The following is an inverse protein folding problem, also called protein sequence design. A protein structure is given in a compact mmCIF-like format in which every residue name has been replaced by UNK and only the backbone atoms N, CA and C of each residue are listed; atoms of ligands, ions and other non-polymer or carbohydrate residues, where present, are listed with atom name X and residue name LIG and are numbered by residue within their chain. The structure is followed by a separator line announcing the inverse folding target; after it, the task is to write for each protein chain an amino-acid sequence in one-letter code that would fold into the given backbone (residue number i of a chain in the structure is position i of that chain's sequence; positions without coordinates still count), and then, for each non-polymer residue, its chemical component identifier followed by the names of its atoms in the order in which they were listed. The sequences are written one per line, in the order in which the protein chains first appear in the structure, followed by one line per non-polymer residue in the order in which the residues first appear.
data_IF_978453690898
#
_entry.id   IF_978453690898
#
_cell.length_a   1.000
_cell.length_b   1.000
_cell.length_c   1.000
_cell.angle_alpha   90.00
_cell.angle_beta   90.00
_cell.angle_gamma   90.00
#
_symmetry.space_group_name_H-M   'P 1'
#
loop_
_entity.id
_entity.type
_entity.pdbx_description
1 polymer ?
#
# COMPACT_ATOMS: atom_id res chain seq x y z
N UNK A 1 41.12 -16.78 -14.41
CA UNK A 1 40.67 -17.82 -13.34
C UNK A 1 41.05 -16.66 -11.93
N UNK A 2 39.83 -15.47 -12.58
CA UNK A 2 39.58 -14.40 -11.24
C UNK A 2 37.94 -14.38 -11.12
N UNK A 3 37.45 -14.07 -10.22
CA UNK A 3 36.41 -12.66 -9.72
C UNK A 3 35.26 -13.87 -9.80
N UNK A 4 35.12 -14.32 -8.84
CA UNK A 4 33.40 -14.97 -7.96
C UNK A 4 33.71 -14.13 -6.22
N UNK A 5 33.58 -13.19 -6.45
CA UNK A 5 33.75 -11.99 -5.17
C UNK A 5 32.51 -11.07 -5.11
N UNK A 6 30.83 -11.22 -5.54
CA UNK A 6 29.70 -10.34 -5.93
C UNK A 6 28.59 -11.44 -5.18
N UNK A 7 29.28 -12.75 -4.34
CA UNK A 7 28.30 -13.36 -3.03
C UNK A 7 28.76 -13.36 -2.34
N UNK A 8 29.34 -12.68 -1.52
CA UNK A 8 30.08 -12.37 0.00
C UNK A 8 29.82 -11.32 0.59
N UNK A 9 29.05 -10.00 -0.29
CA UNK A 9 28.73 -9.24 0.51
C UNK A 9 27.33 -9.20 1.49
N UNK A 10 26.53 -10.37 1.11
CA UNK A 10 24.82 -10.10 1.39
C UNK A 10 24.66 -11.03 3.01
N UNK A 11 25.57 -11.75 3.42
CA UNK A 11 25.10 -12.88 4.26
C UNK A 11 26.64 -12.93 5.57
N UNK A 12 27.70 -12.00 5.23
CA UNK A 12 28.41 -12.00 6.63
C UNK A 12 28.61 -10.85 7.40
N UNK A 13 28.37 -10.85 8.52
CA UNK A 13 28.42 -10.13 9.80
C UNK A 13 26.85 -9.24 9.68
N UNK A 14 26.34 -9.40 10.94
CA UNK A 14 25.09 -8.58 11.08
C UNK A 14 25.82 -6.98 10.88
N UNK A 15 25.82 -5.88 10.58
CA UNK A 15 25.62 -4.87 10.24
C UNK A 15 25.13 -4.57 8.68
N UNK A 16 24.06 -4.66 8.46
CA UNK A 16 23.95 -4.24 7.24
C UNK A 16 23.70 -2.84 7.23
N UNK A 17 24.28 -2.13 6.62
CA UNK A 17 24.82 -0.31 6.94
C UNK A 17 23.48 0.33 6.57
N UNK A 18 22.76 0.63 8.05
CA UNK A 18 21.97 1.51 8.49
C UNK A 18 22.58 2.87 7.90
N UNK A 19 23.28 3.21 7.02
CA UNK A 19 23.36 4.74 6.24
C UNK A 19 21.87 5.48 5.56
N UNK A 20 21.66 6.31 6.29
CA UNK A 20 20.45 6.94 6.08
C UNK A 20 19.01 6.43 7.35
N UNK A 21 18.70 6.88 7.88
CA UNK A 21 17.50 6.62 8.93
C UNK A 21 16.24 6.30 7.89
N UNK A 22 16.37 5.19 7.14
CA UNK A 22 15.06 5.19 6.32
C UNK A 22 14.01 4.28 7.19
N UNK A 23 13.40 5.36 7.34
CA UNK A 23 11.86 4.65 8.29
C UNK A 23 11.03 3.89 7.28
N UNK A 24 9.90 3.22 7.94
CA UNK A 24 8.90 2.63 6.93
C UNK A 24 8.84 3.18 5.89
N UNK A 25 8.41 2.65 4.67
CA UNK A 25 8.86 3.03 3.09
C UNK A 25 7.59 4.26 2.96
N UNK A 26 6.86 4.33 3.64
CA UNK A 26 6.03 5.88 4.06
C UNK A 26 6.14 6.91 4.70
N UNK A 27 7.66 6.57 4.84
CA UNK A 27 8.14 7.34 5.44
C UNK A 27 9.79 8.13 4.53
N UNK A 28 9.50 7.33 3.29
CA UNK A 28 10.65 7.80 2.59
C UNK A 28 10.42 9.11 1.83
N UNK A 29 11.38 10.32 1.71
CA UNK A 29 10.65 11.70 1.58
C UNK A 29 10.13 12.63 2.80
N UNK A 30 9.85 12.09 4.14
CA UNK A 30 9.48 12.77 4.81
C UNK A 30 9.98 12.66 6.49
N UNK A 31 11.17 12.00 5.86
CA UNK A 31 11.97 11.94 7.15
C UNK A 31 12.41 13.55 7.93
N UNK A 32 12.13 14.05 9.01
CA UNK A 32 12.16 15.04 10.04
C UNK A 32 11.42 16.09 9.72
N UNK A 33 10.15 15.52 8.37
CA UNK A 33 8.82 16.40 8.69
C UNK A 33 7.88 16.65 9.84
N UNK A 34 7.95 17.84 10.05
CA UNK A 34 7.01 18.62 11.50
C UNK A 34 5.83 18.32 11.50
N UNK A 35 5.03 17.30 10.57
CA UNK A 35 3.70 17.00 10.60
C UNK A 35 3.71 15.59 10.79
N UNK A 36 5.02 14.72 10.26
CA UNK A 36 5.03 13.57 10.73
C UNK A 36 5.26 13.26 11.98
N UNK A 37 6.16 14.39 12.84
CA UNK A 37 6.85 13.27 14.18
C UNK A 37 5.10 14.14 14.88
N UNK A 38 4.31 15.37 15.10
CA UNK A 38 3.32 15.73 15.24
C UNK A 38 2.57 14.43 15.34
N UNK A 39 1.87 13.63 14.10
CA UNK A 39 1.40 12.75 14.34
C UNK A 39 1.61 11.18 15.20
N UNK A 40 3.22 11.07 15.11
CA UNK A 40 3.80 10.22 15.84
C UNK A 40 4.12 10.64 17.49
N UNK A 41 3.88 11.76 18.02
CA UNK A 41 3.83 12.09 19.11
C UNK A 41 2.04 11.93 19.43
N UNK A 42 1.66 12.25 18.90
CA UNK A 42 0.01 11.87 18.93
C UNK A 42 -0.92 13.60 19.70
N UNK A 43 -1.57 13.35 20.12
CA UNK A 43 -2.70 14.24 20.62
C UNK A 43 -3.98 13.99 20.98
N UNK A 44 -4.56 14.44 22.37
CA UNK A 44 -5.58 14.47 22.34
C UNK A 44 -6.73 15.06 21.42
N UNK A 45 -7.69 14.03 21.11
CA UNK A 45 -8.79 14.55 20.21
C UNK A 45 -10.43 14.47 20.66
N UNK A 46 -11.27 15.10 20.68
CA UNK A 46 -12.43 14.77 21.01
C UNK A 46 -13.45 13.97 20.11
N UNK A 47 -13.94 13.13 20.12
CA UNK A 47 -14.55 12.36 19.56
C UNK A 47 -16.10 12.64 19.41
N UNK A 48 -16.19 13.01 18.46
CA UNK A 48 -18.15 13.03 18.05
C UNK A 48 -18.72 12.02 17.42
N UNK A 49 -19.86 11.42 18.52
CA UNK A 49 -20.83 10.29 17.84
C UNK A 49 -22.48 11.10 17.69
N UNK A 50 -22.52 11.93 18.91
CA UNK A 50 -23.88 12.65 18.94
C UNK A 50 -23.86 13.75 19.42
N UNK A 51 -24.31 14.96 19.89
CA UNK A 51 -24.74 15.96 20.85
C UNK A 51 -24.24 15.80 22.05
N UNK A 52 -24.57 14.24 22.88
CA UNK A 52 -24.93 13.80 24.16
C UNK A 52 -23.27 12.86 24.20
N UNK A 53 -22.89 12.71 22.88
CA UNK A 53 -21.54 11.96 23.17
C UNK A 53 -20.95 11.88 22.35
N UNK A 54 -19.84 12.95 23.87
CA UNK A 54 -18.74 13.54 22.92
C UNK A 54 -17.16 13.36 23.73
N UNK A 55 -16.26 12.76 23.84
CA UNK A 55 -15.31 11.91 24.74
C UNK A 55 -13.90 12.15 24.12
N UNK A 56 -12.84 12.56 24.65
CA UNK A 56 -11.67 12.89 24.81
C UNK A 56 -11.06 11.37 24.44
N UNK A 57 -10.14 11.45 23.49
CA UNK A 57 -9.61 10.21 23.22
C UNK A 57 -7.90 10.61 22.54
N UNK A 58 -6.85 9.93 23.25
CA UNK A 58 -5.68 9.84 22.22
C UNK A 58 -5.15 9.42 21.17
N UNK A 59 -5.05 9.72 20.49
CA UNK A 59 -4.98 9.24 19.03
C UNK A 59 -3.21 9.71 18.50
N UNK A 60 -2.76 8.55 18.01
CA UNK A 60 -1.04 8.92 17.39
C UNK A 60 -0.74 7.65 16.13
N UNK A 61 -0.04 8.14 15.51
CA UNK A 61 0.52 7.36 14.01
C UNK A 61 1.64 6.73 15.30
N UNK A 62 1.24 5.53 14.78
CA UNK A 62 2.21 4.25 15.26
C UNK A 62 4.25 4.42 14.43
N UNK A 63 4.76 4.07 15.23
CA UNK A 63 6.40 3.81 14.60
C UNK A 63 6.63 3.35 13.15
N UNK A 64 5.39 2.68 13.00
CA UNK A 64 5.48 1.55 11.44
C UNK A 64 4.89 3.27 10.55
N UNK A 65 4.37 4.40 10.81
CA UNK A 65 3.95 5.11 10.33
C UNK A 65 2.42 4.58 8.72
N UNK A 66 2.11 3.18 9.78
CA UNK A 66 0.68 2.94 8.87
C UNK A 66 -0.32 2.82 9.56
N UNK A 67 -0.07 2.64 10.93
CA UNK A 67 -1.01 2.02 11.62
C UNK A 67 -1.26 3.50 12.84
N UNK A 68 -2.72 3.90 12.65
CA UNK A 68 -2.73 4.55 13.49
C UNK A 68 -3.02 4.27 14.84
N UNK A 69 -3.07 4.61 16.16
CA UNK A 69 -3.47 4.06 17.47
C UNK A 69 -4.21 4.95 17.76
N UNK A 70 -5.81 4.43 18.84
CA UNK A 70 -6.38 5.61 19.59
C UNK A 70 -6.34 4.32 21.17
N UNK A 71 -6.84 5.68 21.82
CA UNK A 71 -7.38 5.25 22.99
C UNK A 71 -8.87 4.42 23.11
N UNK A 72 -9.54 3.62 23.74
CA UNK A 72 -10.34 3.36 24.03
C UNK A 72 -10.84 2.15 25.46
N UNK A 73 -11.63 3.33 26.17
CA UNK A 73 -12.22 2.77 27.99
C UNK A 73 -13.05 1.67 27.31
N UNK A 74 -13.03 0.99 26.49
CA UNK A 74 -14.16 -0.33 26.27
C UNK A 74 -13.39 -1.55 26.37
N UNK A 75 -13.49 -2.04 28.01
CA UNK A 75 -13.01 -3.17 28.92
C UNK A 75 -12.77 -4.87 27.55
N UNK A 76 -13.56 -4.52 26.66
CA UNK A 76 -13.86 -5.75 26.05
C UNK A 76 -13.59 -5.59 24.48
N UNK A 77 -13.06 -4.38 24.44
CA UNK A 77 -12.65 -4.32 22.42
C UNK A 77 -11.18 -3.91 22.46
N UNK A 78 -10.48 -5.57 21.52
CA UNK A 78 -9.15 -5.66 21.58
C UNK A 78 -8.59 -4.96 20.28
N UNK A 79 -9.14 -4.42 19.52
CA UNK A 79 -8.55 -3.67 18.33
C UNK A 79 -8.35 -1.79 18.70
N UNK A 80 -7.60 -1.44 19.10
CA UNK A 80 -7.41 0.05 19.44
C UNK A 80 -6.68 0.41 18.05
N UNK A 81 -6.54 0.03 17.15
CA UNK A 81 -5.92 0.55 16.12
C UNK A 81 -6.55 0.23 14.49
N UNK A 82 -6.17 1.38 13.22
CA UNK A 82 -6.86 1.28 11.75
C UNK A 82 -5.74 1.58 11.48
N UNK A 83 -5.75 0.67 9.73
CA UNK A 83 -4.59 1.31 9.14
C UNK A 83 -4.87 2.53 8.28
N UNK A 84 -4.06 3.01 8.02
CA UNK A 84 -3.73 4.25 7.03
C UNK A 84 -4.53 4.18 5.65
N UNK A 85 -4.25 2.60 5.15
CA UNK A 85 -4.60 2.35 3.70
C UNK A 85 -6.18 2.21 3.56
N UNK A 86 -6.99 1.92 5.15
CA UNK A 86 -8.23 2.08 5.45
C UNK A 86 -9.15 3.48 4.86
N UNK A 87 -8.18 4.35 5.52
CA UNK A 87 -8.24 6.20 4.76
C UNK A 87 -8.76 5.97 3.30
N UNK A 88 -10.08 6.27 2.88
CA UNK A 88 -10.51 7.17 1.41
C UNK A 88 -9.76 8.68 1.95
N UNK A 89 -10.42 9.30 2.64
CA UNK A 89 -9.54 10.46 2.60
C UNK A 89 -9.67 11.27 3.74
N UNK A 90 -9.79 12.66 4.30
CA UNK A 90 -9.50 13.29 5.57
C UNK A 90 -10.08 14.48 5.52
N UNK A 91 -11.45 15.13 5.73
CA UNK A 91 -12.17 16.54 5.66
C UNK A 91 -11.83 17.32 6.61
N UNK A 92 -11.25 18.30 5.91
CA UNK A 92 -11.35 19.69 6.92
C UNK A 92 -12.44 20.35 7.18
N UNK A 93 -12.97 20.76 8.28
CA UNK A 93 -13.96 21.29 8.87
C UNK A 93 -15.39 20.21 9.37
N UNK A 94 -16.40 21.12 9.60
CA UNK A 94 -17.94 20.34 9.37
C UNK A 94 -18.55 19.66 8.58
N UNK A 95 -17.62 19.03 7.35
CA UNK A 95 -18.17 18.83 6.14
C UNK A 95 -18.63 17.47 6.05
N UNK A 96 -18.43 16.69 7.46
CA UNK A 96 -19.28 15.45 7.53
C UNK A 96 -20.77 16.16 8.46
N UNK A 97 -21.61 14.98 7.68
CA UNK A 97 -22.88 15.39 8.36
C UNK A 97 -22.94 15.19 9.86
N UNK A 98 -22.36 14.22 10.62
CA UNK A 98 -22.15 14.07 12.04
C UNK A 98 -21.98 15.24 12.66
N UNK A 99 -20.99 16.04 12.07
CA UNK A 99 -20.46 17.16 12.79
C UNK A 99 -21.39 18.13 12.38
N UNK A 100 -21.78 18.49 11.25
CA UNK A 100 -22.65 19.62 10.59
C UNK A 100 -23.91 19.27 12.24
N UNK A 101 -24.52 18.20 12.20
CA UNK A 101 -25.69 17.92 12.98
C UNK A 101 -25.23 17.83 14.56
N UNK A 102 -24.04 17.66 14.85
CA UNK A 102 -24.09 17.76 16.19
C UNK A 102 -22.39 18.35 16.96
N UNK A 103 -22.32 19.53 15.86
CA UNK A 103 -21.33 20.41 16.88
C UNK A 103 -21.73 21.76 15.88
N UNK A 104 -20.89 22.89 16.57
CA UNK A 104 -21.73 24.32 16.14
C UNK A 104 -20.83 24.85 15.47
N UNK A 105 -20.99 26.48 14.60
CA UNK A 105 -20.26 26.58 13.28
C UNK A 105 -19.01 27.40 14.17
N UNK A 106 -19.36 27.65 15.35
CA UNK A 106 -17.81 28.35 15.73
C UNK A 106 -16.97 27.56 16.15
N UNK A 107 -16.98 26.27 16.22
CA UNK A 107 -16.07 25.47 16.46
C UNK A 107 -15.56 24.89 14.87
N UNK A 108 -15.87 25.30 13.86
CA UNK A 108 -15.72 24.86 12.23
C UNK A 108 -14.06 24.53 12.16
N UNK A 109 -13.10 25.56 12.47
CA UNK A 109 -11.96 25.73 11.99
C UNK A 109 -11.21 24.41 12.74
N UNK A 110 -11.57 23.95 14.15
CA UNK A 110 -10.96 22.76 15.12
C UNK A 110 -11.40 21.73 14.27
N UNK A 111 -12.60 21.33 13.56
CA UNK A 111 -13.36 20.12 13.77
C UNK A 111 -12.55 19.40 12.25
N UNK A 112 -12.78 18.06 12.20
CA UNK A 112 -11.72 17.41 10.94
C UNK A 112 -12.80 15.76 11.02
N UNK A 113 -12.86 15.03 9.59
CA UNK A 113 -13.16 13.98 9.75
C UNK A 113 -12.39 13.25 9.08
N UNK A 114 -11.72 11.55 9.34
CA UNK A 114 -11.36 10.53 8.45
C UNK A 114 -12.74 9.56 7.89
N UNK A 115 -12.65 9.76 6.65
CA UNK A 115 -13.40 9.36 6.04
C UNK A 115 -12.67 7.79 5.20
N UNK A 116 -13.42 6.75 5.78
CA UNK A 116 -13.34 5.30 5.86
C UNK A 116 -13.80 4.54 4.51
N UNK A 117 -12.45 3.47 3.84
CA UNK A 117 -13.52 3.22 2.46
C UNK A 117 -14.05 2.52 2.56
N UNK A 118 -14.79 2.12 2.03
CA UNK A 118 -16.27 1.23 1.87
C UNK A 118 -17.75 1.44 2.29
N UNK A 119 -18.37 1.01 3.59
CA UNK A 119 -19.70 1.32 4.05
C UNK A 119 -19.06 1.66 6.20
N UNK A 120 -18.17 1.87 6.56
CA UNK A 120 -17.30 1.94 7.59
C UNK A 120 -18.33 3.52 7.99
N UNK A 121 -18.36 3.88 8.70
CA UNK A 121 -18.66 4.98 9.36
C UNK A 121 -17.42 5.88 9.40
N UNK A 122 -17.76 6.76 9.36
CA UNK A 122 -16.56 8.33 9.83
C UNK A 122 -16.32 8.36 10.97
N UNK A 123 -14.84 8.98 10.97
CA UNK A 123 -14.66 8.95 12.49
C UNK A 123 -14.50 10.71 12.50
N UNK A 124 -15.50 11.26 13.38
CA UNK A 124 -15.65 12.62 13.62
C UNK A 124 -14.93 13.44 14.73
N UNK A 125 -14.04 14.17 14.53
CA UNK A 125 -12.73 14.85 15.71
C UNK A 125 -12.99 16.19 15.21
N UNK A 126 -12.94 16.75 16.96
CA UNK A 126 -12.29 17.94 17.33
C UNK A 126 -11.01 18.26 17.97
N UNK A 127 -9.87 18.85 17.13
CA UNK A 127 -8.76 19.15 18.14
C UNK A 127 -8.63 20.39 18.98
N UNK A 128 -7.68 20.48 19.82
CA UNK A 128 -7.70 21.38 20.91
C UNK A 128 -7.18 22.89 20.46
N UNK A 129 -6.59 22.80 19.23
CA UNK A 129 -6.50 24.45 18.52
C UNK A 129 -6.50 24.11 17.58
N UNK A 130 -6.81 25.23 16.51
CA UNK A 130 -6.94 25.49 14.90
C UNK A 130 -5.34 24.85 14.24
N UNK A 131 -4.36 25.25 15.34
CA UNK A 131 -3.09 24.37 14.45
C UNK A 131 -3.37 23.29 14.70
N UNK A 132 -3.54 22.78 16.05
CA UNK A 132 -3.73 20.98 15.71
C UNK A 132 -4.56 20.60 14.53
N UNK A 133 -5.38 21.51 14.50
CA UNK A 133 -6.57 20.51 13.64
C UNK A 133 -5.90 20.66 12.26
N UNK A 134 -5.13 21.59 11.74
CA UNK A 134 -4.23 21.65 10.73
C UNK A 134 -3.21 20.62 10.12
N UNK A 135 -2.19 20.17 11.35
CA UNK A 135 -1.50 19.76 11.28
C UNK A 135 -2.47 18.12 11.36
N UNK A 136 -3.32 17.90 11.93
CA UNK A 136 -3.33 16.37 12.27
C UNK A 136 -4.29 15.90 10.46
N UNK A 137 -4.97 16.96 9.47
CA UNK A 137 -5.22 17.23 8.36
C UNK A 137 -4.50 16.82 7.56
N UNK A 138 -3.43 17.91 7.55
CA UNK A 138 -2.39 17.78 6.44
C UNK A 138 -0.93 16.58 6.76
N UNK A 139 -0.94 15.94 7.80
CA UNK A 139 -0.02 15.44 8.20
C UNK A 139 -0.86 14.26 7.49
N UNK A 140 -2.12 13.90 8.42
CA UNK A 140 -2.51 12.54 7.15
C UNK A 140 -3.07 12.63 5.90
N UNK A 141 -3.08 13.83 5.12
CA UNK A 141 -2.69 14.02 3.93
C UNK A 141 -1.82 13.65 3.13
N UNK A 142 -0.75 14.11 3.64
CA UNK A 142 0.65 14.11 3.18
C UNK A 142 0.75 12.79 3.30
N UNK A 143 0.70 11.61 4.32
CA UNK A 143 0.88 10.50 4.48
C UNK A 143 0.19 9.41 3.11
N UNK A 144 -1.33 9.99 3.05
CA UNK A 144 -1.83 9.13 2.34
C UNK A 144 -1.44 9.71 0.57
N UNK A 145 -0.79 10.65 0.36
CA UNK A 145 -0.62 11.31 -0.54
C UNK A 145 0.80 9.90 -0.61
N UNK A 146 1.74 10.09 0.30
CA UNK A 146 3.16 9.57 0.10
C UNK A 146 2.58 7.53 -0.25
N UNK A 147 2.12 7.31 0.40
CA UNK A 147 1.31 5.83 0.40
C UNK A 147 0.80 5.66 -0.92
N UNK A 148 0.18 6.51 -1.80
CA UNK A 148 -0.44 6.47 -3.14
C UNK A 148 0.89 6.28 -4.30
N UNK A 149 2.02 7.22 -3.72
CA UNK A 149 3.25 7.21 -4.37
C UNK A 149 3.82 5.95 -4.41
N UNK A 150 4.25 5.49 -3.33
CA UNK A 150 4.99 4.16 -3.06
C UNK A 150 4.07 3.33 -3.70
N UNK A 151 3.20 3.01 -3.50
CA UNK A 151 2.12 1.68 -4.09
C UNK A 151 2.41 1.95 -5.36
N UNK A 152 2.32 2.86 -6.18
CA UNK A 152 3.13 2.47 -7.29
C UNK A 152 4.53 2.96 -7.83
N UNK A 153 5.60 3.18 -7.06
CA UNK A 153 6.74 3.00 -7.06
C UNK A 153 7.66 1.83 -6.68
N UNK A 154 6.90 0.82 -5.56
CA UNK A 154 7.55 -0.08 -4.91
C UNK A 154 7.06 -1.02 -3.92
N UNK A 155 6.20 -1.78 -4.48
CA UNK A 155 5.32 -2.79 -3.54
C UNK A 155 5.30 -4.13 -4.30
N UNK A 156 6.18 -5.17 -4.13
CA UNK A 156 5.60 -6.73 -4.05
C UNK A 156 6.85 -6.93 -2.86
N UNK A 157 7.95 -6.99 -2.67
CA UNK A 157 9.13 -6.77 -2.07
C UNK A 157 8.68 -6.20 -0.64
N UNK A 158 8.80 -5.17 -0.36
CA UNK A 158 9.10 -4.07 0.62
C UNK A 158 7.84 -4.42 1.61
N UNK A 159 6.34 -4.79 0.93
CA UNK A 159 5.25 -5.24 1.40
C UNK A 159 5.48 -6.51 2.28
N UNK A 160 5.87 -7.59 1.86
CA UNK A 160 6.13 -8.76 2.17
C UNK A 160 7.19 -8.57 3.33
N UNK A 161 8.15 -7.98 3.12
CA UNK A 161 9.16 -7.86 4.19
C UNK A 161 8.25 -7.24 5.71
N UNK A 162 7.56 -6.15 5.19
CA UNK A 162 6.84 -5.67 6.16
C UNK A 162 5.88 -6.22 6.83
N UNK A 163 4.96 -7.30 5.92
CA UNK A 163 4.22 -8.76 6.70
C UNK A 163 5.10 -9.14 7.22
N UNK A 164 6.53 -9.68 6.45
CA UNK A 164 7.00 -10.86 7.47
C UNK A 164 7.56 -10.26 9.22
N UNK A 165 7.97 -8.75 9.33
CA UNK A 165 8.20 -8.18 10.58
C UNK A 165 7.25 -7.97 11.50
N UNK A 166 5.64 -8.19 10.84
CA UNK A 166 4.72 -8.09 11.78
C UNK A 166 4.42 -9.40 12.11
N UNK A 167 4.51 -10.40 11.43
CA UNK A 167 4.13 -11.95 11.96
C UNK A 167 5.29 -12.57 12.94
N UNK A 168 6.43 -11.95 12.79
CA UNK A 168 7.51 -11.91 14.06
C UNK A 168 7.18 -11.41 15.04
N UNK A 169 6.56 -12.17 15.82
CA UNK A 169 6.18 -11.55 17.19
C UNK A 169 6.80 -11.39 18.48
N UNK A 170 7.98 -12.54 18.46
CA UNK A 170 8.74 -12.43 19.23
C UNK A 170 10.50 -11.94 18.56
N UNK A 171 10.41 -10.87 17.75
CA UNK A 171 11.55 -10.62 17.04
C UNK A 171 12.54 -11.36 17.52
N UNK A 172 12.53 -12.67 17.04
CA UNK A 172 13.55 -13.33 17.30
C UNK A 172 14.23 -13.65 15.39
N UNK A 173 14.08 -12.82 14.73
CA UNK A 173 14.20 -13.21 13.55
C UNK A 173 13.75 -14.43 12.85
N UNK A 174 12.99 -15.42 13.60
CA UNK A 174 12.55 -16.68 12.98
C UNK A 174 11.40 -16.73 12.84
N UNK A 175 10.75 -17.72 11.55
CA UNK A 175 9.66 -17.74 11.37
C UNK A 175 9.04 -19.11 12.06
N UNK A 176 8.44 -19.50 12.58
CA UNK A 176 7.40 -20.47 13.17
C UNK A 176 6.11 -20.91 12.17
N UNK A 177 5.74 -21.99 12.24
CA UNK A 177 4.54 -22.29 11.19
C UNK A 177 3.46 -21.91 11.34
N UNK A 178 3.28 -21.19 12.70
CA UNK A 178 2.38 -20.09 13.30
C UNK A 178 2.11 -18.98 12.68
N UNK A 179 3.33 -18.87 12.63
CA UNK A 179 4.07 -17.23 12.39
C UNK A 179 3.69 -17.26 10.81
N UNK A 180 3.97 -18.53 10.00
CA UNK A 180 3.88 -18.69 8.63
C UNK A 180 2.44 -18.59 8.18
N UNK A 181 1.54 -19.14 9.13
CA UNK A 181 -0.16 -19.18 8.93
C UNK A 181 -0.49 -17.67 9.22
N UNK A 182 0.17 -17.21 10.17
CA UNK A 182 -0.35 -15.25 10.35
C UNK A 182 0.04 -15.15 9.00
N UNK A 183 1.21 -15.02 8.61
CA UNK A 183 2.23 -14.12 7.45
C UNK A 183 0.95 -13.87 6.21
N UNK A 184 0.37 -15.81 5.82
CA UNK A 184 0.06 -15.85 4.79
C UNK A 184 -1.50 -15.23 4.93
N UNK A 185 -1.92 -15.21 6.01
CA UNK A 185 -3.61 -14.61 6.34
C UNK A 185 -3.30 -12.67 6.00
N UNK A 186 -1.91 -12.46 6.57
CA UNK A 186 -1.59 -10.95 6.39
C UNK A 186 -1.77 -10.41 5.06
N UNK A 187 -1.19 -11.68 3.83
CA UNK A 187 -1.09 -11.42 2.45
C UNK A 187 -2.52 -11.66 1.77
N UNK A 188 -3.45 -11.94 2.63
CA UNK A 188 -4.77 -12.32 1.80
C UNK A 188 -4.98 -13.72 1.33
N UNK A 189 -3.77 -14.55 1.70
CA UNK A 189 -3.98 -15.79 0.95
C UNK A 189 -4.46 -16.79 1.87
N UNK A 190 -5.32 -17.09 1.84
CA UNK A 190 -6.49 -17.94 2.37
C UNK A 190 -5.76 -19.86 1.87
N UNK A 191 -5.07 -20.11 3.28
CA UNK A 191 -4.02 -21.72 2.61
C UNK A 191 -5.54 -22.33 3.74
N UNK A 192 -5.22 -23.98 3.67
CA UNK A 192 -5.70 -24.67 4.58
C UNK A 192 -4.53 -25.49 5.64
N UNK A 193 -4.79 -25.76 6.58
CA UNK A 193 -3.60 -26.05 7.57
C UNK A 193 -2.72 -26.99 7.08
N UNK A 194 -3.36 -28.20 6.05
CA UNK A 194 -2.42 -29.15 5.71
C UNK A 194 -0.98 -28.47 4.15
N UNK A 195 -1.87 -27.67 3.55
CA UNK A 195 -0.82 -27.03 2.69
C UNK A 195 0.06 -25.87 3.12
N UNK A 196 -0.29 -25.29 4.57
CA UNK A 196 0.34 -24.71 4.96
C UNK A 196 2.19 -25.13 5.71
N UNK A 197 1.48 -26.75 6.40
CA UNK A 197 2.29 -27.06 6.74
C UNK A 197 3.17 -27.84 5.63
N UNK A 198 2.69 -28.39 4.97
CA UNK A 198 3.63 -28.84 3.18
C UNK A 198 4.66 -27.90 2.88
N UNK A 199 3.92 -26.41 2.73
CA UNK A 199 5.06 -25.59 2.49
C UNK A 199 6.31 -24.92 3.47
N UNK A 200 5.55 -25.07 4.97
CA UNK A 200 6.44 -24.46 5.51
C UNK A 200 7.56 -26.10 5.72
N UNK A 201 7.60 -27.51 5.94
CA UNK A 201 8.36 -28.23 5.48
C UNK A 201 9.01 -28.60 4.36
N UNK A 202 8.89 -28.17 2.77
CA UNK A 202 9.36 -27.68 2.12
C UNK A 202 10.26 -26.49 2.15
N UNK A 203 10.24 -25.49 3.14
CA UNK A 203 11.27 -24.58 3.25
C UNK A 203 12.57 -24.93 4.53
N UNK A 204 12.07 -25.51 5.55
CA UNK A 204 12.67 -25.79 6.79
C UNK A 204 13.67 -26.91 6.31
N UNK A 205 14.60 -26.61 5.09
CA UNK A 205 15.60 -27.67 5.27
C UNK A 205 16.42 -28.13 6.20
N UNK A 206 16.81 -27.34 7.69
CA UNK A 206 17.28 -27.38 8.66
C UNK A 206 16.47 -28.27 9.66
N UNK A 207 15.04 -28.62 9.24
CA UNK A 207 14.61 -29.04 10.16
C UNK A 207 14.07 -28.79 11.83
N UNK A 208 14.64 -27.50 11.88
CA UNK A 208 14.63 -26.77 13.14
C UNK A 208 13.04 -26.27 13.68
N UNK A 209 12.37 -26.54 13.09
CA UNK A 209 10.56 -26.12 13.57
C UNK A 209 10.30 -24.86 13.23
N UNK A 210 11.81 -23.68 12.59
CA UNK A 210 11.60 -22.60 12.53
C UNK A 210 11.93 -22.15 11.03
N UNK A 211 11.78 -21.65 10.16
CA UNK A 211 12.45 -21.00 8.69
C UNK A 211 14.05 -19.85 9.51
N UNK A 212 14.86 -19.74 9.06
CA UNK A 212 15.72 -18.63 9.48
C UNK A 212 16.29 -18.71 8.29
N UNK A 213 16.97 -17.31 8.22
CA UNK A 213 18.05 -17.12 7.18
C UNK A 213 17.54 -17.26 5.72
N UNK A 214 18.62 -18.04 5.12
CA UNK A 214 18.21 -18.83 3.49
C UNK A 214 16.65 -19.29 3.63
N UNK A 215 16.37 -19.65 4.26
CA UNK A 215 14.97 -20.36 4.32
C UNK A 215 13.94 -19.92 4.38
N UNK A 216 14.35 -18.37 4.61
CA UNK A 216 12.65 -17.24 4.97
C UNK A 216 13.15 -16.72 3.43
N UNK A 217 14.42 -17.15 3.08
CA UNK A 217 14.75 -16.66 1.22
C UNK A 217 13.56 -17.21 0.49
N UNK A 218 14.10 -18.96 0.64
CA UNK A 218 13.48 -20.01 -0.18
C UNK A 218 11.97 -19.60 -0.01
N UNK A 219 11.45 -19.63 1.29
CA UNK A 219 9.89 -19.26 1.32
C UNK A 219 9.57 -18.03 0.49
N UNK A 220 10.19 -16.91 0.82
CA UNK A 220 9.83 -16.01 -0.22
C UNK A 220 10.14 -16.12 -1.29
N UNK A 221 10.89 -16.84 -2.20
CA UNK A 221 10.97 -17.08 -3.17
C UNK A 221 9.85 -17.76 -4.06
N UNK A 222 9.61 -18.89 -3.11
CA UNK A 222 8.51 -19.79 -3.88
C UNK A 222 7.08 -18.77 -3.65
N UNK A 223 6.67 -17.54 -2.96
CA UNK A 223 5.48 -16.68 -2.37
C UNK A 223 5.78 -16.24 -3.74
N UNK A 224 6.42 -15.53 -4.03
CA UNK A 224 6.80 -14.43 -5.35
C UNK A 224 6.94 -15.49 -6.99
N UNK A 225 7.19 -16.43 -6.79
CA UNK A 225 7.59 -17.73 -8.06
C UNK A 225 5.98 -17.77 -8.34
N UNK A 226 6.28 -17.31 -9.86
CA UNK A 226 5.08 -16.93 -10.63
C UNK A 226 5.42 -17.63 -12.26
N UNK A 227 5.28 -18.79 -12.32
CA UNK A 227 5.53 -19.33 -13.65
C UNK A 227 5.04 -19.21 -14.88
N UNK A 228 4.50 -17.98 -14.85
CA UNK A 228 3.81 -17.49 -16.14
C UNK A 228 5.13 -16.52 -16.71
N UNK A 229 5.24 -15.49 -15.31
CA UNK A 229 6.34 -14.67 -15.52
C UNK A 229 7.52 -15.78 -16.09
N UNK A 230 8.39 -16.56 -16.09
CA UNK A 230 8.46 -17.10 -16.14
C UNK A 230 8.78 -17.83 -17.83
N UNK A 231 7.70 -18.10 -18.08
CA UNK A 231 7.51 -18.42 -19.49
C UNK A 231 7.53 -17.39 -20.38
N UNK A 232 6.79 -16.08 -20.37
CA UNK A 232 6.84 -15.07 -20.84
C UNK A 232 8.34 -14.45 -21.05
N UNK A 233 9.41 -14.26 -20.24
CA UNK A 233 10.38 -13.74 -19.99
C UNK A 233 11.53 -14.62 -20.99
N UNK A 234 10.95 -15.70 -20.36
CA UNK A 234 11.97 -16.66 -20.33
C UNK A 234 11.87 -16.83 -22.86
N UNK A 235 10.45 -16.51 -23.27
CA UNK A 235 10.39 -16.46 -24.51
C UNK A 235 11.02 -15.45 -24.80
N UNK A 236 11.10 -14.31 -24.40
CA UNK A 236 11.67 -12.81 -25.06
C UNK A 236 12.66 -12.81 -24.83
N UNK A 237 13.60 -13.00 -23.48
CA UNK A 237 15.09 -12.71 -23.22
C UNK A 237 16.00 -13.67 -24.37
N UNK A 238 16.23 -13.38 -25.05
CA UNK A 238 16.45 -14.46 -26.21
C UNK A 238 18.43 -14.20 -26.27
N UNK A 239 18.82 -13.21 -25.89
CA UNK A 239 20.56 -12.25 -25.67
C UNK A 239 20.94 -13.33 -24.29
N UNK A 240 20.51 -13.87 -23.52
CA UNK A 240 20.72 -14.54 -22.60
C UNK A 240 20.26 -14.72 -21.13
N UNK A 241 20.59 -14.44 -20.51
CA UNK A 241 19.61 -14.56 -18.79
C UNK A 241 18.71 -12.99 -18.59
N UNK A 242 19.36 -11.73 -19.49
CA UNK A 242 18.94 -10.62 -19.75
C UNK A 242 18.28 -10.51 -20.71
N UNK A 243 16.84 -9.77 -20.67
CA UNK A 243 16.65 -9.10 -21.71
C UNK A 243 17.02 -7.92 -22.44
N UNK A 244 17.66 -8.01 -23.44
CA UNK A 244 17.91 -6.80 -23.97
C UNK A 244 17.18 -5.49 -24.60
N UNK A 245 17.28 -4.92 -24.94
CA UNK A 245 16.49 -3.45 -25.16
C UNK A 245 15.78 -4.14 -26.59
N UNK A 246 16.68 -5.00 -27.50
CA UNK A 246 15.68 -5.68 -28.57
C UNK A 246 14.86 -6.41 -28.32
N UNK A 247 15.03 -7.30 -27.28
CA UNK A 247 13.84 -8.56 -26.73
C UNK A 247 12.85 -7.57 -25.91
N UNK A 248 12.86 -6.60 -25.43
CA UNK A 248 12.08 -5.76 -25.02
C UNK A 248 11.08 -5.22 -25.60
N UNK A 249 11.75 -4.75 -26.51
CA UNK A 249 11.00 -4.10 -27.93
C UNK A 249 9.83 -5.43 -28.60
N UNK A 250 10.61 -6.41 -29.00
CA UNK A 250 9.80 -7.47 -29.28
C UNK A 250 9.02 -7.75 -28.45
N UNK A 251 9.20 -7.97 -26.90
CA UNK A 251 8.22 -8.15 -25.82
C UNK A 251 6.78 -7.40 -26.31
N UNK A 252 7.31 -5.86 -26.55
CA UNK A 252 5.86 -4.87 -26.27
C UNK A 252 5.54 -5.18 -27.91
N UNK A 253 6.23 -4.96 -28.76
CA UNK A 253 5.00 -5.03 -29.81
C UNK A 253 4.45 -6.23 -30.14
N UNK A 254 4.88 -7.53 -29.70
CA UNK A 254 4.14 -9.04 -30.23
C UNK A 254 3.33 -9.63 -28.72
N UNK A 255 3.76 -9.24 -27.27
CA UNK A 255 3.09 -9.75 -26.60
C UNK A 255 1.92 -8.44 -25.92
N UNK A 256 2.66 -7.50 -25.64
CA UNK A 256 1.66 -6.59 -25.44
C UNK A 256 0.80 -5.58 -26.30
N UNK A 257 1.22 -6.07 -27.91
CA UNK A 257 0.69 -5.36 -28.90
C UNK A 257 0.85 -3.53 -28.73
N UNK A 258 1.63 -3.64 -28.21
CA UNK A 258 2.23 -1.71 -28.06
C UNK A 258 2.56 -1.29 -29.22
N UNK A 259 2.37 0.21 -29.38
CA UNK A 259 3.15 0.95 -30.43
C UNK A 259 4.41 1.48 -29.67
N UNK A 260 4.91 0.58 -29.78
CA UNK A 260 6.87 0.89 -28.97
C UNK A 260 7.82 1.05 -30.09
N UNK A 261 9.40 1.94 -29.68
CA UNK A 261 10.14 2.39 -30.31
C UNK A 261 11.56 1.61 -29.33
N UNK A 262 12.62 1.93 -29.72
CA UNK A 262 13.73 1.17 -29.17
C UNK A 262 14.02 2.30 -28.21
N UNK A 263 14.11 3.88 -28.57
CA UNK A 263 14.20 4.52 -26.93
C UNK A 263 13.13 4.56 -25.95
N UNK A 264 11.72 4.05 -26.70
CA UNK A 264 10.27 3.41 -25.47
C UNK A 264 10.83 2.50 -24.78
N UNK A 265 11.96 1.44 -24.61
CA UNK A 265 12.08 0.45 -24.26
C UNK A 265 13.25 0.97 -23.53
N UNK A 266 14.55 1.82 -23.97
CA UNK A 266 15.37 1.74 -23.11
C UNK A 266 15.08 2.91 -22.26
N UNK A 267 13.93 3.56 -21.93
CA UNK A 267 13.57 3.99 -21.10
C UNK A 267 13.16 3.84 -20.33
N UNK A 268 12.03 2.36 -20.43
CA UNK A 268 11.67 1.84 -19.70
C UNK A 268 12.86 0.89 -18.94
N UNK A 269 13.70 0.44 -19.42
CA UNK A 269 14.67 -0.50 -19.01
C UNK A 269 15.65 0.47 -17.91
N UNK A 270 15.62 1.79 -18.42
CA UNK A 270 16.85 3.03 -17.46
C UNK A 270 15.45 2.86 -15.93
N UNK A 271 14.25 3.15 -16.13
CA UNK A 271 13.25 3.70 -15.64
C UNK A 271 12.79 2.64 -14.17
N UNK A 272 13.02 0.92 -14.70
CA UNK A 272 12.19 0.13 -14.00
C UNK A 272 13.24 -1.15 -13.52
N UNK A 273 14.34 -1.27 -14.36
CA UNK A 273 15.81 -2.14 -14.11
C UNK A 273 15.96 -1.56 -12.50
N UNK A 274 16.30 -2.09 -11.76
CA UNK A 274 17.00 -2.67 -10.04
C UNK A 274 18.19 -2.33 -10.18
N UNK A 275 19.50 -3.43 -11.25
CA UNK A 275 20.26 -3.80 -11.15
C UNK A 275 21.11 -2.55 -11.74
N UNK A 276 21.92 -1.99 -11.32
CA UNK A 276 23.20 -1.19 -11.73
C UNK A 276 23.29 -1.17 -13.05
N UNK A 277 24.43 -2.25 -12.84
CA UNK A 277 25.41 -3.40 -13.99
C UNK A 277 24.47 -3.63 -15.27
N UNK A 278 23.03 -3.84 -15.40
CA UNK A 278 22.25 -4.44 -16.09
C UNK A 278 21.86 -3.07 -16.90
N UNK A 279 21.29 -2.42 -15.95
CA UNK A 279 21.19 -0.30 -16.21
C UNK A 279 22.28 -0.08 -17.54
N UNK A 280 23.20 -0.27 -16.51
CA UNK A 280 24.84 0.68 -17.80
C UNK A 280 24.90 -0.28 -19.11
N UNK A 281 24.51 -1.96 -19.19
CA UNK A 281 24.44 -2.29 -20.09
C UNK A 281 23.40 -2.46 -21.45
N UNK A 282 21.93 -1.65 -20.94
CA UNK A 282 20.43 -1.15 -21.31
C UNK A 282 19.87 -2.95 -21.42
N UNK A 283 20.17 -3.72 -20.22
CA UNK A 283 19.47 -4.70 -20.26
C UNK A 283 18.39 -4.70 -19.00
N UNK A 284 17.64 -5.29 -19.29
CA UNK A 284 16.58 -5.70 -18.56
C UNK A 284 16.49 -7.13 -17.28
N UNK A 285 16.41 -7.29 -16.26
CA UNK A 285 16.55 -8.56 -15.36
C UNK A 285 15.09 -9.08 -14.93
N UNK A 286 15.00 -10.35 -14.73
CA UNK A 286 13.26 -10.57 -14.22
C UNK A 286 12.81 -9.57 -13.46
N UNK A 287 13.24 -9.28 -12.57
CA UNK A 287 12.95 -8.11 -11.00
C UNK A 287 13.16 -6.80 -11.68
N UNK A 288 13.55 -6.14 -13.06
CA UNK A 288 13.15 -5.00 -13.45
C UNK A 288 11.75 -5.49 -14.31
N UNK A 289 11.71 -6.36 -14.90
CA UNK A 289 10.36 -6.68 -16.07
C UNK A 289 9.57 -7.05 -14.77
N UNK A 290 9.51 -7.44 -13.91
CA UNK A 290 8.11 -7.61 -12.97
C UNK A 290 7.76 -6.25 -12.11
N UNK A 291 8.88 -5.15 -11.87
CA UNK A 291 8.61 -3.99 -12.11
C UNK A 291 7.75 -3.90 -12.75
N UNK A 292 8.42 -3.69 -13.83
CA UNK A 292 7.59 -2.89 -15.29
C UNK A 292 5.83 -3.29 -15.35
N UNK A 293 6.17 -4.73 -14.86
CA UNK A 293 4.07 -4.83 -15.15
C UNK A 293 3.13 -4.66 -14.22
N UNK A 294 3.72 -3.79 -13.28
CA UNK A 294 3.21 -3.29 -12.06
C UNK A 294 3.03 -2.13 -12.19
N UNK A 295 3.37 -1.27 -12.98
CA UNK A 295 3.73 -0.03 -13.36
C UNK A 295 2.10 0.64 -14.26
N UNK A 296 1.75 1.84 -14.18
CA UNK A 296 1.28 1.93 -15.14
C UNK A 296 1.35 1.93 -16.82
N UNK A 297 2.07 1.84 -17.00
CA UNK A 297 3.20 1.53 -18.41
C UNK A 297 2.83 0.14 -18.65
N UNK A 298 2.73 -0.64 -17.63
CA UNK A 298 2.48 -2.34 -17.93
C UNK A 298 0.98 -2.25 -17.75
N UNK A 299 -0.18 -1.41 -17.80
CA UNK A 299 -1.01 -1.27 -17.17
C UNK A 299 -2.08 -2.10 -18.13
N UNK A 300 -3.68 -2.47 -17.91
CA UNK A 300 -4.05 -3.36 -18.68
C UNK A 300 -5.11 -1.88 -19.28
N UNK A 301 -5.17 -0.86 -18.70
CA UNK A 301 -6.17 0.15 -18.86
C UNK A 301 -5.04 0.86 -20.06
N UNK A 302 -6.30 1.61 -21.37
CA UNK A 302 -5.52 2.46 -22.85
C UNK A 302 -4.89 3.62 -22.01
N UNK A 303 -3.71 4.19 -22.04
CA UNK A 303 -3.62 4.91 -21.27
C UNK A 303 -4.23 6.51 -22.03
N UNK A 304 -4.65 6.27 -23.04
CA UNK A 304 -5.25 7.28 -24.43
C UNK A 304 -6.99 7.53 -23.51
N UNK A 305 -7.16 6.26 -22.81
CA UNK A 305 -8.48 6.62 -22.20
C UNK A 305 -8.27 7.40 -20.64
N UNK A 306 -7.57 7.79 -20.34
CA UNK A 306 -7.25 8.73 -19.08
C UNK A 306 -8.05 9.30 -18.62
N UNK A 307 -8.16 10.19 -19.46
CA UNK A 307 -8.82 11.59 -19.68
C UNK A 307 -9.81 11.44 -20.70
N UNK A 308 -10.92 12.37 -20.66
CA UNK A 308 -12.18 12.77 -21.81
C UNK A 308 -11.53 12.01 -23.37
N UNK A 309 -11.88 11.43 -23.54
CA UNK A 309 -11.62 10.72 -24.79
C UNK A 309 -12.73 10.59 -25.98
N UNK A 310 -13.94 10.34 -25.43
CA UNK A 310 -15.07 10.77 -25.96
C UNK A 310 -15.35 12.12 -26.38
N UNK A 311 -15.97 11.75 -27.39
CA UNK A 311 -16.65 13.50 -28.44
C UNK A 311 -18.09 13.91 -27.22
N UNK A 312 -17.72 14.58 -26.67
CA UNK A 312 -18.58 15.27 -25.64
C UNK A 312 -19.34 16.49 -26.55
N UNK A 313 -19.78 16.88 -27.77
CA UNK A 313 -20.23 17.49 -28.36
C UNK A 313 -21.62 17.03 -28.74
N UNK A 314 -21.78 15.89 -28.82
CA UNK A 314 -23.19 14.93 -29.12
C UNK A 314 -24.57 15.51 -28.49
N UNK A 315 -25.79 15.40 -29.11
CA UNK A 315 -26.60 15.70 -28.01
C UNK A 315 -26.72 14.44 -26.66
N UNK A 316 -27.27 15.21 -25.57
CA UNK A 316 -26.87 14.09 -24.18
C UNK A 316 -27.58 12.46 -24.05
N UNK A 317 -28.57 12.72 -24.91
CA UNK A 317 -29.12 10.81 -25.12
C UNK A 317 -28.48 10.06 -25.62
N UNK A 318 -27.27 10.65 -26.23
CA UNK A 318 -26.34 9.45 -26.98
C UNK A 318 -24.71 9.12 -25.80
N UNK A 319 -25.08 9.75 -24.87
CA UNK A 319 -24.00 9.05 -23.93
C UNK A 319 -25.11 7.96 -22.78
N UNK A 320 -24.09 6.97 -22.50
CA UNK A 320 -24.77 6.48 -20.73
C UNK A 320 -24.21 7.48 -19.92
N UNK A 321 -25.46 7.90 -19.17
CA UNK A 321 -25.30 8.28 -17.60
C UNK A 321 -25.10 7.37 -16.71
N UNK A 322 -23.99 7.64 -15.85
CA UNK A 322 -23.75 7.10 -14.64
C UNK A 322 -24.89 7.86 -13.33
N UNK A 323 -26.02 6.84 -13.49
CA UNK A 323 -27.24 7.30 -12.85
C UNK A 323 -27.73 6.28 -11.09
N UNK A 324 -27.50 6.77 -10.57
CA UNK A 324 -28.11 6.45 -9.15
C UNK A 324 -29.32 6.42 -8.72
N UNK A 325 -30.00 5.78 -8.08
CA UNK A 325 -31.46 5.00 -7.49
C UNK A 325 -31.55 5.23 -6.29
N UNK A 326 -32.07 6.23 -5.57
CA UNK A 326 -31.70 6.30 -4.03
C UNK A 326 -31.48 6.32 -3.07
N UNK A 327 -30.53 7.43 -4.19
CA UNK A 327 -28.95 7.96 -3.80
C UNK A 327 -29.08 8.22 -1.88
N UNK A 328 -30.06 8.85 -1.68
CA UNK A 328 -30.19 8.67 -0.25
C UNK A 328 -29.60 8.10 0.46
N UNK A 329 -30.24 6.29 0.62
CA UNK A 329 -30.33 5.58 1.17
C UNK A 329 -29.03 4.84 1.58
N UNK A 330 -28.61 4.70 2.82
CA UNK A 330 -26.97 4.29 3.03
C UNK A 330 -27.09 2.64 3.39
N UNK A 331 -28.48 1.62 3.56
CA UNK A 331 -28.38 0.12 3.57
C UNK A 331 -29.74 -0.21 3.16
N UNK A 332 -30.32 -0.79 3.29
CA UNK A 332 -31.62 -1.35 2.81
C UNK A 332 -33.06 -0.02 2.67
N UNK A 333 -34.02 -0.96 1.70
CA UNK A 333 -34.85 -0.22 1.46
C UNK A 333 -36.05 0.29 1.97
N UNK A 334 -36.15 -0.79 3.44
CA UNK A 334 -37.14 -0.63 3.89
C UNK A 334 -37.14 0.04 5.16
N UNK A 335 -35.51 -0.14 5.94
CA UNK A 335 -35.72 0.68 7.19
C UNK A 335 -34.29 1.10 7.08
N UNK A 336 -33.29 1.28 6.13
CA UNK A 336 -32.24 1.66 6.47
C UNK A 336 -32.08 2.96 6.71
N UNK A 337 -31.18 4.14 6.66
CA UNK A 337 -31.10 5.21 7.45
C UNK A 337 -30.72 5.71 6.04
N UNK A 338 -31.49 7.41 5.92
CA UNK A 338 -31.14 8.07 4.89
C UNK A 338 -29.84 8.95 5.48
N UNK A 339 -29.60 9.48 4.18
CA UNK A 339 -27.85 10.23 4.92
C UNK A 339 -27.55 11.18 3.47
N UNK A 340 -27.50 12.43 3.28
CA UNK A 340 -27.02 13.34 2.54
C UNK A 340 -25.31 13.23 2.51
N UNK A 341 -24.63 12.63 3.05
CA UNK A 341 -23.42 11.65 2.61
C UNK A 341 -23.21 11.06 1.36
N UNK A 342 -24.60 10.22 1.11
CA UNK A 342 -24.49 9.42 -0.14
C UNK A 342 -24.50 9.98 -0.97
N UNK A 343 -25.10 11.35 -1.33
CA UNK A 343 -24.70 12.27 -2.32
C UNK A 343 -23.33 12.64 -2.80
N UNK A 344 -22.52 12.39 -1.24
CA UNK A 344 -20.82 13.07 -1.49
C UNK A 344 -20.48 11.90 -2.19
N UNK A 345 -20.81 11.00 -2.27
CA UNK A 345 -19.64 9.62 -2.17
C UNK A 345 -20.16 8.76 -3.18
#
# INVERSE_FOLDING_TARGET
LEGDADLQLLLVGGELLVRGRCGPPVVAGLEGDADLQFLLVGGELMKVKSSSWKKNRFYKLQEDCTTMWHESHRTFKRNQTFSIDEIDSVRKGRQSEGLQKHTEAHVEDLCFSIVFKGRRRNLDLIATSVEEARQWVHGLEKILSNMKKLNRQQTSEHWIFNCMRKADKNKDNKMTLKELKHFLRQINIEVDDMYAEVLFAKCDKSNSGSLEGPEIKHFYDLLIYREEIDVIYGKYATTGEQMSVKDLLNFLLNEQREVATMEDAVRLIQRYELDDSAKQKNHMTKDGFLMYLQQEEGSIFNPAHKEVFQDMSQPINHYFISSSHNTYLMEDQLKGPSSTEAYIK
#
